data_IF_705344302732
#
_entry.id   IF_705344302732
#
_cell.length_a   1.000
_cell.length_b   1.000
_cell.length_c   1.000
_cell.angle_alpha   90.00
_cell.angle_beta   90.00
_cell.angle_gamma   90.00
#
_symmetry.space_group_name_H-M   'P 1'
#
loop_
_entity.id
_entity.type
_entity.pdbx_description
1 polymer ?
#
# COMPACT_ATOMS: atom_id res chain seq x y z
N UNK A 1 -8.04 9.23 -4.93
CA UNK A 1 -7.99 7.83 -5.46
C UNK A 1 -8.16 7.11 -4.07
N UNK A 2 -8.69 6.36 -4.17
CA UNK A 2 -8.96 5.36 -3.24
C UNK A 2 -8.46 3.85 -2.89
N UNK A 3 -7.35 4.02 -2.16
CA UNK A 3 -6.62 2.54 -2.10
C UNK A 3 -7.40 1.19 -0.84
N UNK A 4 -8.41 1.82 -0.57
CA UNK A 4 -9.40 0.87 0.22
C UNK A 4 -9.15 -0.27 -0.30
N UNK A 5 -9.74 -0.75 -1.71
CA UNK A 5 -10.09 -1.79 -2.56
C UNK A 5 -8.81 -2.50 -3.06
N UNK A 6 -8.09 -1.95 -2.95
CA UNK A 6 -6.19 -2.87 -3.39
C UNK A 6 -6.13 -3.44 -2.06
N UNK A 7 -5.83 -2.61 -0.67
CA UNK A 7 -5.64 -3.09 0.78
C UNK A 7 -6.30 -4.00 1.11
N UNK A 8 -7.45 -3.94 0.94
CA UNK A 8 -8.37 -5.26 0.63
C UNK A 8 -8.85 -6.55 0.13
N UNK A 9 -7.97 -6.70 -1.27
CA UNK A 9 -7.72 -7.44 -2.41
C UNK A 9 -6.24 -8.27 -1.47
N UNK A 10 -5.15 -7.34 -1.11
CA UNK A 10 -3.82 -8.17 -0.45
C UNK A 10 -4.52 -8.75 0.83
N UNK A 11 -4.96 -8.32 1.83
CA UNK A 11 -5.63 -9.19 2.98
C UNK A 11 -6.20 -10.16 1.81
N UNK A 12 -7.20 -10.24 1.28
CA UNK A 12 -7.64 -11.58 1.19
C UNK A 12 -6.62 -12.66 0.51
N UNK A 13 -5.91 -11.69 -0.33
CA UNK A 13 -5.02 -13.19 -1.07
C UNK A 13 -3.50 -13.48 -0.01
N UNK A 14 -3.79 -13.20 1.09
CA UNK A 14 -3.02 -13.08 2.08
C UNK A 14 -3.20 -13.98 3.04
N UNK A 15 -5.00 -14.14 3.17
CA UNK A 15 -6.12 -15.04 4.14
C UNK A 15 -5.78 -16.19 3.67
N UNK A 16 -5.95 -15.92 1.99
CA UNK A 16 -6.04 -17.89 1.11
C UNK A 16 -4.76 -18.19 1.29
N UNK A 17 -3.73 -17.54 1.36
CA UNK A 17 -2.04 -17.87 1.46
C UNK A 17 -1.61 -18.92 2.71
N UNK A 18 -2.69 -18.61 3.51
CA UNK A 18 -2.33 -18.70 5.24
C UNK A 18 -3.36 -19.86 5.48
N UNK A 19 -4.16 -20.34 4.92
CA UNK A 19 -5.17 -21.45 4.83
C UNK A 19 -4.39 -23.10 4.37
N UNK A 20 -3.30 -23.01 3.30
CA UNK A 20 -2.41 -23.53 3.62
C UNK A 20 -1.44 -24.10 4.22
N UNK A 21 -0.93 -22.69 4.85
CA UNK A 21 -0.01 -22.72 6.39
C UNK A 21 -0.49 -23.32 7.40
N UNK A 22 -2.09 -23.67 7.77
CA UNK A 22 -2.63 -23.82 8.84
C UNK A 22 -2.70 -22.90 9.97
N UNK A 23 -2.65 -22.99 11.24
CA UNK A 23 -3.02 -22.45 12.58
C UNK A 23 -1.94 -21.34 12.51
N UNK A 24 -0.41 -21.81 12.66
CA UNK A 24 0.49 -20.87 12.53
C UNK A 24 0.25 -19.78 11.98
N UNK A 25 0.69 -19.63 10.48
CA UNK A 25 0.36 -19.32 9.62
C UNK A 25 -0.86 -18.27 9.60
N UNK A 26 -2.04 -18.65 9.98
CA UNK A 26 -3.24 -17.62 10.40
C UNK A 26 -3.04 -16.57 11.64
N UNK A 27 -2.04 -17.23 12.56
CA UNK A 27 -1.62 -16.50 13.79
C UNK A 27 -1.20 -15.66 13.27
N UNK A 28 0.32 -15.73 12.49
CA UNK A 28 1.08 -14.80 11.49
C UNK A 28 0.63 -13.66 10.92
N UNK A 29 -0.49 -14.40 9.99
CA UNK A 29 -0.93 -13.32 8.99
C UNK A 29 -1.99 -12.04 9.94
N UNK A 30 -2.38 -12.49 10.96
CA UNK A 30 -3.41 -11.70 11.61
C UNK A 30 -2.67 -10.32 12.60
N UNK A 31 -1.36 -10.75 13.03
CA UNK A 31 -0.05 -9.91 13.42
C UNK A 31 0.26 -9.19 12.28
N UNK A 32 0.18 -9.52 11.01
CA UNK A 32 0.92 -8.66 10.15
C UNK A 32 -0.30 -8.34 9.07
N UNK A 33 -1.11 -8.08 9.07
CA UNK A 33 -2.27 -7.65 8.66
C UNK A 33 -2.85 -5.88 9.08
N UNK A 34 -2.50 -5.53 10.43
CA UNK A 34 -2.62 -4.65 10.67
C UNK A 34 -1.40 -3.90 10.64
N UNK A 35 0.08 -4.10 10.55
CA UNK A 35 1.55 -3.44 9.96
C UNK A 35 1.09 -3.31 8.74
N UNK A 36 1.08 -4.28 7.74
CA UNK A 36 0.71 -4.35 6.80
C UNK A 36 0.10 -3.24 6.04
N UNK A 37 -1.13 -2.56 6.40
CA UNK A 37 -1.81 -1.79 5.78
C UNK A 37 -1.59 -0.87 6.09
N UNK A 38 -0.40 -0.63 7.27
CA UNK A 38 0.01 0.58 7.58
C UNK A 38 1.18 1.17 6.44
N UNK A 39 2.38 -0.02 6.41
CA UNK A 39 3.23 0.15 5.28
C UNK A 39 2.61 0.44 3.98
N UNK A 40 1.58 -0.13 3.29
CA UNK A 40 1.19 0.33 2.26
C UNK A 40 0.89 1.44 1.55
N UNK A 41 0.17 1.67 2.69
CA UNK A 41 -0.22 3.48 2.82
C UNK A 41 0.76 4.82 2.65
N UNK A 42 1.75 4.06 3.69
CA UNK A 42 2.86 5.19 3.66
C UNK A 42 4.01 4.82 2.51
N UNK A 43 4.01 3.95 1.77
CA UNK A 43 4.90 3.34 0.45
C UNK A 43 3.94 4.15 -0.53
N UNK A 44 2.31 3.90 -0.67
CA UNK A 44 1.78 5.02 -1.88
C UNK A 44 2.08 6.73 -1.22
N UNK A 45 2.25 6.52 0.16
CA UNK A 45 2.07 8.72 0.28
C UNK A 45 3.73 8.78 -0.51
N UNK A 46 4.62 7.85 0.34
CA UNK A 46 6.39 8.13 -0.64
C UNK A 46 6.24 8.04 -1.16
N UNK A 47 5.61 7.23 -2.45
CA UNK A 47 5.55 7.33 -4.38
C UNK A 47 5.01 8.33 -4.86
N UNK A 48 3.57 8.86 -3.97
CA UNK A 48 3.12 10.38 -4.70
C UNK A 48 3.81 11.78 -4.21
N UNK A 49 4.81 11.44 -2.83
CA UNK A 49 5.90 12.35 -2.47
C UNK A 49 6.96 12.53 -3.18
N UNK A 50 7.10 11.51 -3.65
CA UNK A 50 8.50 11.38 -5.11
C UNK A 50 8.55 11.87 -6.45
N UNK A 51 6.69 12.03 -6.70
CA UNK A 51 6.26 12.47 -7.81
C UNK A 51 6.00 13.75 -7.80
N UNK A 52 5.76 14.36 -6.72
CA UNK A 52 5.46 15.84 -5.88
C UNK A 52 7.12 16.61 -6.25
N UNK A 53 8.07 15.71 -6.25
CA UNK A 53 8.85 16.37 -6.78
C UNK A 53 9.78 16.80 -7.94
N UNK A 54 9.45 15.45 -8.89
CA UNK A 54 9.26 15.99 -10.27
C UNK A 54 8.97 16.83 -10.88
N UNK A 55 7.43 17.18 -10.60
CA UNK A 55 6.26 18.31 -10.98
C UNK A 55 6.92 19.58 -11.00
N UNK A 56 7.52 20.26 -10.12
CA UNK A 56 7.92 21.30 -9.75
C UNK A 56 8.60 22.37 -11.50
N UNK A 57 9.26 21.46 -12.20
CA UNK A 57 10.18 21.98 -13.29
C UNK A 57 9.37 22.15 -13.96
N UNK A 58 8.07 21.83 -14.68
CA UNK A 58 7.20 22.15 -15.71
C UNK A 58 6.03 23.46 -15.38
N UNK A 59 6.08 23.69 -14.31
CA UNK A 59 5.16 24.92 -13.77
C UNK A 59 5.76 26.51 -14.29
N UNK A 60 6.80 26.38 -14.75
CA UNK A 60 7.77 27.85 -15.29
C UNK A 60 7.49 28.31 -16.70
N UNK A 61 6.37 27.47 -17.35
CA UNK A 61 6.16 27.63 -19.19
C UNK A 61 4.34 28.62 -19.20
N UNK A 62 3.99 28.40 -17.74
CA UNK A 62 3.09 28.99 -18.08
C UNK A 62 2.96 30.54 -17.27
N UNK A 63 3.60 31.49 -17.51
CA UNK A 63 4.06 32.57 -17.30
C UNK A 63 4.77 33.57 -18.26
N UNK A 64 4.24 33.09 -19.14
CA UNK A 64 5.01 34.25 -20.19
C UNK A 64 3.10 34.35 -21.53
#
# INVERSE_FOLDING_TARGET
MDLTPYVAGLRQQLAVATEAGGQEARALAERLTAPLGAAVRLTVLNALSTTADTGSRSCTGWAR
#
